data_IF_086556614470
#
_entry.id   IF_086556614470
#
_cell.length_a   1.000
_cell.length_b   1.000
_cell.length_c   1.000
_cell.angle_alpha   90.00
_cell.angle_beta   90.00
_cell.angle_gamma   90.00
#
_symmetry.space_group_name_H-M   'P 1'
#
loop_
_entity.id
_entity.type
_entity.pdbx_description
1 polymer ?
#
# COMPACT_ATOMS: atom_id res chain seq x y z
N UNK A 1 15.36 17.34 -4.47
CA UNK A 1 13.84 17.05 -3.58
C UNK A 1 14.38 16.76 -1.80
N UNK A 2 13.64 17.10 -0.99
CA UNK A 2 13.65 17.12 0.46
C UNK A 2 12.65 16.29 1.04
N UNK A 3 13.09 15.96 2.24
CA UNK A 3 11.89 15.09 3.05
C UNK A 3 11.89 15.28 4.61
N UNK A 4 10.48 15.38 4.79
CA UNK A 4 10.56 15.92 6.10
C UNK A 4 10.76 17.50 6.33
N UNK A 5 11.33 17.56 7.03
CA UNK A 5 12.01 19.44 7.44
C UNK A 5 12.94 19.95 6.51
N UNK A 6 13.34 19.25 5.52
CA UNK A 6 14.38 19.83 4.66
C UNK A 6 13.55 20.57 4.02
N UNK A 7 12.26 20.70 3.53
CA UNK A 7 11.21 21.35 2.90
C UNK A 7 11.67 22.91 3.29
N UNK A 8 12.14 23.17 4.69
CA UNK A 8 12.50 24.85 5.28
C UNK A 8 13.66 24.91 4.33
N UNK A 9 14.86 24.10 4.33
CA UNK A 9 15.87 24.46 3.69
C UNK A 9 15.42 24.77 2.14
N UNK A 10 14.57 24.26 1.04
CA UNK A 10 14.07 24.63 0.27
C UNK A 10 13.47 25.96 0.13
N UNK A 11 12.51 26.21 1.15
CA UNK A 11 11.79 27.40 1.25
C UNK A 11 12.62 28.49 1.59
N UNK A 12 13.36 28.63 2.34
CA UNK A 12 14.61 29.60 2.59
C UNK A 12 15.51 29.64 1.43
N UNK A 13 16.12 28.69 0.44
CA UNK A 13 16.32 29.18 -0.84
C UNK A 13 15.71 29.66 -2.03
N UNK A 14 14.27 29.99 -1.41
CA UNK A 14 12.91 30.47 -2.36
C UNK A 14 12.85 29.84 -3.76
N UNK A 15 13.37 28.05 -3.85
CA UNK A 15 13.28 27.03 -4.54
C UNK A 15 11.89 26.61 -4.15
N UNK A 16 11.06 27.33 -3.55
CA UNK A 16 9.44 26.55 -3.08
C UNK A 16 8.65 27.67 -3.60
N UNK A 17 8.75 29.06 -3.89
CA UNK A 17 8.08 30.29 -4.03
C UNK A 17 7.07 30.01 -5.29
N UNK A 18 5.63 30.03 -5.24
CA UNK A 18 4.58 30.02 -5.83
C UNK A 18 4.59 28.33 -6.20
N UNK A 19 5.19 27.53 -5.59
CA UNK A 19 5.00 26.19 -5.77
C UNK A 19 4.29 25.29 -4.61
N UNK A 20 3.75 24.22 -4.90
CA UNK A 20 3.20 23.23 -4.11
C UNK A 20 4.16 22.13 -3.13
N UNK A 21 4.21 22.33 -2.29
CA UNK A 21 5.07 21.67 -1.07
C UNK A 21 4.22 20.77 0.19
N UNK A 22 5.43 19.69 0.34
CA UNK A 22 4.64 19.27 1.86
C UNK A 22 5.80 18.72 2.35
N UNK A 23 5.79 18.63 3.56
CA UNK A 23 6.44 18.44 4.76
C UNK A 23 5.81 17.17 6.26
N UNK A 24 6.45 17.25 6.97
CA UNK A 24 5.45 16.55 8.18
C UNK A 24 4.54 17.28 8.74
N UNK A 25 3.66 16.65 9.26
CA UNK A 25 2.17 17.52 9.45
C UNK A 25 2.55 18.47 10.52
N UNK A 26 3.43 17.60 11.22
CA UNK A 26 3.40 18.56 12.56
C UNK A 26 3.95 19.69 12.28
N UNK A 27 4.92 20.25 11.05
CA UNK A 27 5.28 21.17 10.81
C UNK A 27 4.86 21.70 9.75
N UNK A 28 3.79 21.47 8.73
CA UNK A 28 3.37 21.83 7.80
C UNK A 28 2.42 22.96 7.81
N UNK A 29 2.04 24.24 9.77
CA UNK A 29 0.90 24.93 9.47
C UNK A 29 2.42 25.68 9.70
N UNK A 30 3.60 25.30 10.73
CA UNK A 30 4.78 26.62 10.56
C UNK A 30 5.99 26.48 9.30
N UNK A 31 5.68 25.75 8.55
CA UNK A 31 6.24 26.47 7.24
C UNK A 31 5.40 26.89 6.53
N UNK A 32 4.04 27.14 6.35
CA UNK A 32 2.89 27.58 5.70
C UNK A 32 3.21 29.06 6.26
N UNK A 33 3.39 29.13 7.72
CA UNK A 33 3.35 30.73 8.70
C UNK A 33 4.84 31.28 8.08
N UNK A 34 5.86 30.51 7.88
CA UNK A 34 7.18 31.29 7.70
C UNK A 34 7.23 31.63 6.40
N UNK A 35 6.71 30.99 5.19
CA UNK A 35 6.68 31.08 4.03
C UNK A 35 5.33 30.83 3.06
N UNK A 36 4.81 32.37 3.47
CA UNK A 36 3.59 32.13 2.67
C UNK A 36 3.17 31.95 0.98
N UNK A 37 4.40 32.42 0.58
CA UNK A 37 4.77 32.07 -0.94
C UNK A 37 4.61 30.54 -1.35
N UNK A 38 4.77 29.81 0.18
CA UNK A 38 4.72 28.39 -0.53
C UNK A 38 3.13 28.00 -0.31
N UNK A 39 2.77 26.98 -1.10
CA UNK A 39 1.61 26.28 -1.14
C UNK A 39 1.70 25.25 -0.73
N UNK A 40 1.86 24.85 0.73
CA UNK A 40 1.67 23.88 1.50
C UNK A 40 0.76 23.27 1.77
N UNK A 41 0.96 21.53 1.37
CA UNK A 41 -0.13 20.50 1.25
C UNK A 41 0.36 19.96 2.59
N UNK A 42 -0.28 19.95 3.52
CA UNK A 42 -0.29 19.14 5.14
C UNK A 42 -0.98 17.75 5.22
N UNK A 43 -1.58 16.90 3.72
CA UNK A 43 -2.14 15.93 4.09
C UNK A 43 -1.76 14.87 2.94
N UNK A 44 -0.96 15.42 2.22
CA UNK A 44 -0.12 14.20 1.23
C UNK A 44 1.60 13.63 1.73
N UNK A 45 1.55 12.89 1.35
CA UNK A 45 2.69 11.87 0.85
C UNK A 45 4.02 12.20 0.53
N UNK A 46 3.87 13.23 -0.35
CA UNK A 46 4.48 13.99 -1.40
C UNK A 46 4.10 14.75 -2.41
N UNK A 47 4.89 15.80 -2.42
CA UNK A 47 4.75 16.43 -4.00
C UNK A 47 5.66 16.60 -4.87
N UNK A 48 5.13 16.46 -5.72
CA UNK A 48 5.85 16.17 -7.49
C UNK A 48 5.51 18.01 -7.66
N UNK A 49 6.42 19.12 -8.13
CA UNK A 49 5.98 20.25 -8.55
C UNK A 49 6.88 20.35 -9.74
N UNK A 50 7.23 19.43 -10.37
CA UNK A 50 8.21 18.87 -12.02
C UNK A 50 9.89 19.22 -11.03
N UNK A 51 10.00 20.28 -11.30
CA UNK A 51 11.52 20.51 -10.56
C UNK A 51 11.75 20.24 -8.96
N UNK A 52 11.35 20.32 -8.45
CA UNK A 52 11.42 20.72 -6.64
C UNK A 52 10.21 19.43 -6.06
N UNK A 53 11.02 18.29 -5.51
CA UNK A 53 9.90 17.06 -4.99
C UNK A 53 10.17 17.48 -3.76
N UNK A 54 8.65 17.17 -2.40
CA UNK A 54 9.09 17.19 -0.89
C UNK A 54 8.12 16.28 -0.73
N UNK A 55 8.55 15.86 0.78
CA UNK A 55 7.76 14.76 0.90
C UNK A 55 7.50 14.76 2.50
N UNK A 56 6.57 13.63 3.19
CA UNK A 56 6.33 14.15 4.61
C UNK A 56 6.83 13.81 5.42
N UNK A 57 8.01 12.56 5.45
CA UNK A 57 8.60 12.16 6.66
C UNK A 57 9.46 11.04 6.18
N UNK A 58 10.03 10.43 7.10
CA UNK A 58 10.76 8.99 6.73
C UNK A 58 10.09 7.97 5.30
N UNK A 59 9.17 7.12 6.02
CA UNK A 59 8.58 6.37 5.09
C UNK A 59 7.71 7.14 3.85
N UNK A 60 7.28 8.28 3.92
CA UNK A 60 6.84 8.85 2.57
C UNK A 60 8.16 9.42 1.55
N UNK A 61 9.16 9.83 2.23
CA UNK A 61 10.49 10.07 1.88
C UNK A 61 10.53 8.59 0.79
N UNK A 62 10.59 7.46 0.82
CA UNK A 62 11.14 6.23 0.71
C UNK A 62 10.20 6.10 -0.59
N UNK A 63 8.62 6.04 -0.57
CA UNK A 63 7.80 6.37 -1.64
C UNK A 63 7.88 7.48 -2.67
N UNK A 64 8.51 8.64 -2.66
CA UNK A 64 9.21 9.70 -3.15
C UNK A 64 10.15 9.53 -3.98
N UNK A 65 11.15 8.37 -3.15
CA UNK A 65 12.38 7.44 -4.10
C UNK A 65 11.73 7.13 -5.06
N UNK A 66 10.68 5.86 -4.54
CA UNK A 66 10.34 4.83 -5.89
C UNK A 66 9.47 6.05 -6.70
N UNK A 67 8.84 7.07 -6.30
CA UNK A 67 8.29 7.50 -7.31
C UNK A 67 9.00 8.26 -8.26
N UNK A 68 10.23 9.25 -7.98
CA UNK A 68 11.47 8.97 -8.72
C UNK A 68 12.18 8.05 -10.06
N UNK A 69 12.30 6.66 -9.00
CA UNK A 69 12.40 5.66 -10.08
C UNK A 69 11.79 5.44 -11.35
N UNK A 70 10.24 5.52 -10.71
CA UNK A 70 9.23 5.38 -11.51
C UNK A 70 9.07 6.23 -12.61
N UNK A 71 9.49 7.26 -12.17
CA UNK A 71 9.50 8.52 -13.48
C UNK A 71 10.65 8.21 -14.88
N UNK A 72 11.81 7.95 -13.74
CA UNK A 72 12.96 8.10 -14.37
C UNK A 72 13.15 6.71 -15.07
N UNK A 73 13.03 5.41 -14.81
CA UNK A 73 13.40 3.91 -15.18
C UNK A 73 11.97 3.30 -15.25
N UNK A 74 10.92 3.63 -15.17
CA UNK A 74 9.58 3.06 -15.51
C UNK A 74 8.94 2.05 -14.38
N UNK A 75 8.25 1.38 -14.56
CA UNK A 75 7.50 0.95 -13.04
C UNK A 75 7.93 -0.01 -13.46
N UNK A 76 9.11 -0.92 -14.36
CA UNK A 76 8.94 -2.56 -13.39
C UNK A 76 10.45 -2.15 -13.05
N UNK A 77 11.41 -1.05 -12.81
CA UNK A 77 12.61 -1.04 -12.12
C UNK A 77 11.86 -0.31 -10.55
N UNK A 78 11.17 0.17 -10.46
CA UNK A 78 10.20 0.97 -9.87
C UNK A 78 9.97 -0.35 -8.42
N UNK A 79 9.02 -1.36 -8.98
CA UNK A 79 8.66 -2.64 -8.12
C UNK A 79 9.77 -3.54 -8.01
N UNK A 80 11.07 -3.76 -8.54
CA UNK A 80 12.06 -4.36 -8.37
C UNK A 80 12.54 -4.17 -7.39
N UNK A 81 12.64 -2.42 -7.17
CA UNK A 81 13.68 -1.83 -5.54
C UNK A 81 12.64 -2.00 -4.61
N UNK A 82 11.17 -1.70 -4.64
CA UNK A 82 10.12 -1.95 -3.96
C UNK A 82 10.14 -3.04 -2.86
N UNK A 83 10.11 -4.25 -4.37
CA UNK A 83 10.26 -5.99 -3.54
C UNK A 83 11.43 -6.14 -2.57
N UNK A 84 12.51 -5.21 -3.11
CA UNK A 84 14.08 -5.67 -2.35
C UNK A 84 13.84 -4.67 -0.88
N UNK A 85 12.87 -3.76 -0.82
CA UNK A 85 12.74 -2.70 0.24
C UNK A 85 11.75 -3.62 1.02
N UNK A 86 10.88 -4.51 0.75
CA UNK A 86 9.93 -5.33 1.52
C UNK A 86 8.85 -4.14 1.17
N UNK A 87 8.59 -3.50 0.73
CA UNK A 87 7.81 -1.99 0.75
C UNK A 87 6.22 -2.61 -0.25
N UNK A 88 5.07 -2.36 -0.68
CA UNK A 88 4.05 -2.15 -1.00
C UNK A 88 4.84 -1.41 -2.76
N UNK A 89 3.99 -1.77 -4.20
CA UNK A 89 5.29 -1.38 -5.18
C UNK A 89 4.71 0.24 -5.53
N UNK A 90 3.67 0.59 -4.65
CA UNK A 90 3.16 1.67 -5.07
C UNK A 90 2.63 2.70 -3.91
N UNK A 91 2.61 3.48 -2.80
CA UNK A 91 1.73 4.60 -2.45
C UNK A 91 1.68 5.60 -3.33
N UNK A 92 0.82 6.03 -3.88
CA UNK A 92 0.09 7.46 -4.52
C UNK A 92 0.62 8.66 -3.17
N UNK A 93 1.10 9.70 -3.80
CA UNK A 93 1.70 10.43 -3.15
C UNK A 93 0.65 11.75 -2.86
N UNK A 94 -0.65 11.80 -3.17
CA UNK A 94 -2.02 12.36 -2.84
C UNK A 94 -2.15 11.52 -0.91
N UNK A 95 -2.02 10.04 -1.09
CA UNK A 95 -2.21 9.62 -0.01
C UNK A 95 -2.04 10.40 1.40
N UNK A 96 -3.26 10.44 1.89
CA UNK A 96 -3.14 10.89 3.27
C UNK A 96 -1.72 10.68 4.38
N UNK A 97 -1.43 12.03 4.77
CA UNK A 97 -0.57 11.00 6.37
C UNK A 97 -1.13 10.54 7.31
N UNK A 98 -0.49 9.93 7.84
CA UNK A 98 -0.77 9.70 9.18
C UNK A 98 -1.25 10.95 10.10
N UNK A 99 -1.76 11.53 10.10
CA UNK A 99 -2.47 12.61 11.19
C UNK A 99 -3.11 12.02 12.35
N UNK A 100 -2.16 12.66 13.35
CA UNK A 100 -3.20 12.50 14.92
C UNK A 100 -4.25 13.52 14.47
N UNK A 101 -5.78 12.12 13.95
CA UNK A 101 -6.86 13.28 14.80
C UNK A 101 -6.56 12.69 16.10
N UNK A 102 -7.31 13.33 16.59
CA UNK A 102 -6.88 12.90 18.43
C UNK A 102 -8.39 12.28 18.14
N UNK A 103 -7.54 10.51 18.19
CA UNK A 103 -8.49 9.33 18.32
C UNK A 103 -8.36 9.38 19.92
N UNK A 104 -9.62 10.03 19.92
CA UNK A 104 -10.30 9.59 21.43
C UNK A 104 -9.62 8.60 22.48
N UNK A 105 -8.63 8.70 22.95
CA UNK A 105 -8.25 8.09 24.13
C UNK A 105 -9.63 6.96 24.77
N UNK A 106 -9.91 6.38 24.25
CA UNK A 106 -10.75 4.89 24.42
C UNK A 106 -10.03 3.89 24.69
N UNK A 107 -9.57 3.63 25.75
CA UNK A 107 -9.05 2.69 25.78
C UNK A 107 -9.31 1.53 25.36
N UNK A 108 -9.56 1.00 24.07
CA UNK A 108 -9.62 0.07 22.50
C UNK A 108 -8.55 -0.71 22.96
N UNK A 109 -8.19 -2.11 23.36
CA UNK A 109 -7.47 -2.94 23.31
C UNK A 109 -6.96 -3.34 21.71
N UNK A 110 -5.27 -3.39 21.57
CA UNK A 110 -5.37 -3.09 20.16
C UNK A 110 -5.87 -4.64 19.48
N UNK A 111 -6.27 -4.42 18.33
CA UNK A 111 -6.62 -5.34 17.07
C UNK A 111 -5.81 -6.25 16.91
N UNK A 112 -4.03 -6.02 16.50
CA UNK A 112 -3.67 -6.70 16.23
C UNK A 112 -3.01 -8.29 16.28
N UNK A 113 -2.79 -8.31 17.99
CA UNK A 113 -3.01 -9.70 18.28
C UNK A 113 -4.14 -10.61 18.29
N UNK A 114 -5.50 -10.05 17.84
CA UNK A 114 -6.57 -10.80 17.51
C UNK A 114 -6.20 -11.00 15.91
N UNK A 115 -5.85 -9.77 15.02
CA UNK A 115 -5.48 -9.87 13.71
C UNK A 115 -4.82 -11.18 13.41
N UNK A 116 -3.26 -11.07 14.38
CA UNK A 116 -2.40 -12.44 14.05
C UNK A 116 -3.05 -13.86 14.53
N UNK A 117 -3.97 -14.04 15.74
CA UNK A 117 -4.53 -15.14 16.11
C UNK A 117 -5.33 -15.56 14.96
N UNK A 118 -6.20 -14.97 14.23
CA UNK A 118 -7.15 -15.20 13.16
C UNK A 118 -6.47 -15.87 12.00
N UNK A 119 -5.58 -15.03 11.47
CA UNK A 119 -4.54 -15.38 10.20
C UNK A 119 -3.96 -16.63 10.61
N UNK A 120 -3.27 -17.18 11.99
CA UNK A 120 -2.93 -17.97 12.27
C UNK A 120 -3.88 -19.59 12.02
N UNK A 121 -4.71 -19.36 12.52
CA UNK A 121 -6.00 -20.49 12.30
C UNK A 121 -7.30 -20.03 11.40
N UNK A 122 -7.10 -19.52 9.88
CA UNK A 122 -8.18 -19.09 9.39
C UNK A 122 -9.24 -20.14 9.18
N UNK A 123 -8.91 -21.30 9.18
CA UNK A 123 -9.45 -22.76 9.01
C UNK A 123 -10.64 -23.03 9.96
N UNK A 124 -10.45 -22.32 11.41
CA UNK A 124 -11.48 -22.26 12.26
C UNK A 124 -12.61 -21.15 12.11
N UNK A 125 -13.89 -21.83 13.38
CA UNK A 125 -15.22 -21.13 13.35
C UNK A 125 -14.77 -19.83 13.69
N UNK A 126 -14.22 -18.58 13.43
CA UNK A 126 -14.58 -17.39 14.23
C UNK A 126 -15.94 -16.83 13.70
N UNK A 127 -16.31 -16.34 14.81
CA UNK A 127 -17.47 -15.84 15.36
C UNK A 127 -17.17 -14.47 15.45
N UNK A 128 -18.04 -13.32 15.25
CA UNK A 128 -18.13 -11.81 15.96
C UNK A 128 -17.86 -12.04 17.63
N UNK A 129 -18.71 -12.94 17.73
CA UNK A 129 -18.28 -13.15 19.52
C UNK A 129 -17.58 -13.65 20.07
N UNK A 130 -16.89 -14.83 19.27
CA UNK A 130 -15.08 -15.13 19.77
C UNK A 130 -14.38 -13.71 19.61
N UNK A 131 -14.50 -13.29 18.48
CA UNK A 131 -13.40 -11.81 17.94
C UNK A 131 -13.30 -11.13 18.93
N UNK A 132 -15.00 -10.85 19.27
CA UNK A 132 -14.72 -9.36 20.60
C UNK A 132 -14.81 -9.87 22.54
N UNK A 133 -15.42 -11.08 22.15
CA UNK A 133 -13.86 -12.13 23.76
C UNK A 133 -13.13 -11.99 23.68
N UNK A 134 -12.13 -11.66 22.54
CA UNK A 134 -10.51 -11.65 22.73
C UNK A 134 -9.99 -10.19 22.88
N UNK A 135 -11.06 -9.38 22.11
CA UNK A 135 -10.64 -8.27 23.02
C UNK A 135 -10.88 -7.22 23.99
N UNK A 136 -11.84 -8.01 25.19
CA UNK A 136 -12.53 -7.68 26.67
C UNK A 136 -13.70 -6.77 25.89
N UNK A 137 -14.23 -6.93 24.44
CA UNK A 137 -15.33 -5.88 24.02
C UNK A 137 -16.62 -6.38 24.07
N UNK A 138 -17.75 -5.88 23.81
CA UNK A 138 -18.90 -6.37 23.29
C UNK A 138 -19.01 -6.63 21.48
N UNK A 139 -19.61 -7.27 21.17
CA UNK A 139 -20.09 -7.69 20.17
C UNK A 139 -20.04 -6.18 18.93
N UNK A 140 -21.28 -5.40 19.86
CA UNK A 140 -21.08 -4.36 18.84
C UNK A 140 -20.03 -2.90 19.16
N UNK A 141 -19.65 -3.26 20.22
CA UNK A 141 -18.34 -2.37 20.20
C UNK A 141 -17.07 -2.93 19.35
N UNK A 142 -17.05 -4.16 19.42
CA UNK A 142 -15.89 -4.89 18.97
C UNK A 142 -16.38 -4.27 17.38
N UNK A 143 -17.22 -4.86 16.86
CA UNK A 143 -17.58 -4.36 15.61
C UNK A 143 -17.49 -2.95 14.93
N UNK A 144 -18.00 -2.38 15.66
CA UNK A 144 -17.67 -0.82 15.56
C UNK A 144 -16.27 -0.28 15.58
N UNK A 145 -15.65 -0.57 16.58
CA UNK A 145 -13.79 -0.32 16.44
C UNK A 145 -13.54 -1.29 15.42
N UNK A 146 -13.79 -2.00 14.99
CA UNK A 146 -13.08 -3.28 14.18
C UNK A 146 -13.18 -2.70 12.77
N UNK A 147 -14.52 -1.69 12.37
CA UNK A 147 -14.61 -1.12 10.88
C UNK A 147 -13.50 0.40 11.33
N UNK A 148 -13.69 0.89 12.46
CA UNK A 148 -13.24 2.28 12.23
C UNK A 148 -11.44 2.01 12.40
N UNK A 149 -11.03 0.70 12.32
CA UNK A 149 -9.38 0.50 12.42
C UNK A 149 -9.18 -0.02 11.20
N UNK A 150 -10.06 -1.03 11.02
CA UNK A 150 -9.81 -1.78 9.59
C UNK A 150 -10.56 -1.17 8.71
N UNK A 151 -10.95 -0.64 8.71
CA UNK A 151 -11.87 0.03 7.12
C UNK A 151 -12.83 -0.75 6.78
N UNK A 152 -13.36 -1.72 7.50
CA UNK A 152 -14.34 -2.57 6.96
C UNK A 152 -14.58 -3.78 7.86
N UNK A 153 -16.04 -4.17 7.95
CA UNK A 153 -16.68 -5.31 8.79
C UNK A 153 -15.57 -6.00 9.29
N UNK A 154 -15.83 -7.00 10.28
CA UNK A 154 -14.81 -8.08 10.89
C UNK A 154 -14.99 -9.23 10.01
N UNK A 155 -16.78 -9.43 9.16
CA UNK A 155 -16.88 -10.89 8.67
C UNK A 155 -16.45 -10.93 7.37
N UNK A 156 -16.19 -9.37 6.46
CA UNK A 156 -16.11 -9.60 4.87
C UNK A 156 -14.33 -9.35 5.08
N UNK A 157 -13.81 -9.18 5.87
CA UNK A 157 -12.81 -9.34 6.32
C UNK A 157 -12.11 -10.55 6.61
N UNK A 158 -12.87 -11.32 7.16
CA UNK A 158 -12.31 -12.77 7.15
C UNK A 158 -12.23 -13.76 6.14
N UNK A 159 -13.47 -13.36 5.15
CA UNK A 159 -13.75 -13.83 4.01
C UNK A 159 -12.88 -13.54 3.19
N UNK A 160 -12.34 -12.43 3.07
CA UNK A 160 -10.93 -11.67 2.55
C UNK A 160 -9.55 -12.64 2.63
N UNK A 161 -9.36 -12.74 3.90
CA UNK A 161 -8.46 -13.25 4.11
C UNK A 161 -8.48 -14.85 4.08
N UNK A 162 -9.55 -15.60 4.14
CA UNK A 162 -9.79 -16.88 3.73
C UNK A 162 -9.36 -17.34 2.05
N UNK A 163 -10.26 -16.54 1.44
CA UNK A 163 -10.16 -16.54 0.00
C UNK A 163 -8.94 -16.21 -0.41
N UNK A 164 -8.11 -15.12 0.13
CA UNK A 164 -6.49 -15.22 -0.31
C UNK A 164 -5.83 -16.18 0.06
N UNK A 165 -5.83 -17.03 1.01
CA UNK A 165 -5.09 -18.27 1.76
C UNK A 165 -5.61 -19.25 0.86
N UNK A 166 -7.04 -19.41 0.42
CA UNK A 166 -7.26 -20.06 -0.76
C UNK A 166 -6.88 -19.90 -1.99
N UNK A 167 -6.57 -18.69 -2.92
CA UNK A 167 -5.59 -18.37 -3.55
C UNK A 167 -4.46 -18.85 -3.92
N UNK A 168 -3.44 -18.63 -2.61
CA UNK A 168 -2.60 -19.10 -2.33
C UNK A 168 -2.60 -20.35 -2.13
N UNK A 169 -3.46 -21.48 -1.78
CA UNK A 169 -2.88 -22.74 -1.60
C UNK A 169 -3.33 -23.58 -3.25
N UNK A 170 -4.54 -22.78 -3.67
CA UNK A 170 -4.22 -23.24 -5.40
C UNK A 170 -3.42 -22.85 -6.00
N UNK A 171 -2.49 -21.76 -5.96
CA UNK A 171 -1.20 -21.51 -6.53
C UNK A 171 0.00 -22.11 -6.61
N UNK A 172 -0.26 -22.58 -5.06
CA UNK A 172 1.15 -23.34 -4.98
C UNK A 172 0.50 -25.32 -4.85
N UNK A 173 -0.45 -25.12 -5.29
CA UNK A 173 -0.86 -26.71 -5.31
C UNK A 173 -1.16 -27.15 -7.10
N UNK A 174 -0.95 -26.60 -8.25
CA UNK A 174 -1.07 -26.31 -9.10
C UNK A 174 0.29 -26.58 -10.21
N UNK A 175 1.60 -26.42 -9.22
CA UNK A 175 2.92 -26.32 -9.32
C UNK A 175 3.58 -27.84 -8.89
N UNK A 176 3.33 -29.06 -8.95
CA UNK A 176 4.79 -30.02 -9.20
C UNK A 176 4.26 -30.98 -10.50
N UNK A 177 3.44 -31.03 -11.10
CA UNK A 177 3.03 -32.14 -11.98
C UNK A 177 2.67 -31.20 -13.53
N UNK A 178 2.55 -30.29 -13.53
CA UNK A 178 1.98 -29.35 -14.87
C UNK A 178 3.55 -28.65 -15.37
N UNK A 179 4.09 -28.54 -14.44
CA UNK A 179 5.93 -28.44 -15.06
C UNK A 179 6.30 -29.07 -15.93
N UNK A 180 6.06 -30.34 -15.87
CA UNK A 180 7.45 -31.24 -16.29
C UNK A 180 6.82 -31.53 -17.96
N UNK A 181 5.27 -31.10 -17.90
CA UNK A 181 4.77 -31.85 -19.46
C UNK A 181 4.07 -30.43 -20.56
N UNK A 182 4.56 -29.71 -20.06
CA UNK A 182 4.58 -28.31 -20.76
C UNK A 182 6.19 -28.25 -21.56
N UNK A 183 6.96 -28.63 -21.47
CA UNK A 183 8.50 -28.68 -21.91
C UNK A 183 8.81 -29.21 -23.05
N UNK A 184 8.03 -30.20 -23.25
CA UNK A 184 8.04 -31.22 -24.32
C UNK A 184 7.50 -31.02 -25.27
N UNK A 185 5.91 -30.06 -25.24
CA UNK A 185 4.84 -29.45 -26.23
C UNK A 185 5.61 -28.52 -27.06
N UNK A 186 6.41 -27.50 -26.54
CA UNK A 186 7.20 -26.74 -27.06
C UNK A 186 8.30 -26.83 -28.27
N UNK A 187 9.10 -27.93 -27.83
CA UNK A 187 10.58 -28.04 -28.84
C UNK A 187 10.17 -29.42 -29.47
N UNK A 188 9.60 -30.06 -30.04
CA UNK A 188 9.42 -30.95 -30.60
C UNK A 188 8.22 -30.46 -31.98
N UNK A 189 8.55 -29.69 -32.70
CA UNK A 189 8.30 -29.40 -34.29
C UNK A 189 8.00 -30.33 -35.45
N UNK A 190 7.05 -30.50 -35.91
CA UNK A 190 7.09 -29.56 -37.68
C UNK A 190 5.66 -29.82 -38.01
N UNK A 191 5.73 -28.75 -38.88
CA UNK A 191 5.38 -28.47 -40.18
C UNK A 191 3.52 -29.67 -40.19
N UNK A 192 2.47 -29.23 -40.24
CA UNK A 192 1.14 -29.37 -40.95
C UNK A 192 0.76 -28.80 -41.97
N UNK A 193 -0.02 -28.77 -43.22
CA UNK A 193 0.20 -28.20 -44.06
C UNK A 193 -1.63 -27.50 -43.92
N UNK A 194 -1.68 -26.05 -44.62
CA UNK A 194 -2.76 -25.43 -44.77
C UNK A 194 -4.16 -26.07 -45.65
N UNK A 195 -4.59 -26.74 -45.59
CA UNK A 195 -5.58 -27.59 -46.36
C UNK A 195 -6.18 -26.44 -47.32
N UNK A 196 -6.05 -25.81 -48.93
CA UNK A 196 -6.81 -25.10 -49.59
C UNK A 196 -7.85 -26.43 -50.10
N UNK A 197 -9.00 -25.20 -49.84
CA UNK A 197 -10.42 -26.02 -50.22
C UNK A 197 -10.30 -25.90 -51.82
N UNK A 198 -11.02 -26.69 -52.43
CA UNK A 198 -11.73 -26.69 -54.41
C UNK A 198 -12.22 -25.47 -54.46
N UNK A 199 -12.34 -24.84 -55.93
CA UNK A 199 -13.10 -24.43 -56.53
C UNK A 199 -12.69 -23.86 -57.78
N UNK A 200 -13.63 -24.67 -58.70
CA UNK A 200 -13.99 -24.31 -59.89
C UNK A 200 -13.14 -25.23 -60.61
#
# INVERSE_FOLDING_TARGET
>A
MSICTGAFVLAAAGLLDGKRATTHWRHAAALAARYPDVHVEADVLYVDAGDVLTSAGSAAGIDLCLHLIRRDLGPRAANQVARRLVMPPHREGGQAQYIDEPVSKRSGSSLAPLVDAVRATLDEGWSIVRMARQTAMSARTFQRHFVSTMGMPPGEWLLTERLGRARTLLEETVYPWMKSRYRSVLELQPRCAIITAPGT
#
